data_IF_428690424147
#
_entry.id   IF_428690424147
#
_cell.length_a   1.000
_cell.length_b   1.000
_cell.length_c   1.000
_cell.angle_alpha   90.00
_cell.angle_beta   90.00
_cell.angle_gamma   90.00
#
_symmetry.space_group_name_H-M   'P 1'
#
loop_
_entity.id
_entity.type
_entity.pdbx_description
1 polymer ?
#
# COMPACT_ATOMS: atom_id res chain seq x y z
N UNK A 1 -11.57 0.31 -4.86
CA UNK A 1 -11.00 0.97 -3.84
C UNK A 1 -10.15 0.32 -3.49
N UNK A 2 -8.90 0.84 -3.59
CA UNK A 2 -7.37 0.52 -3.11
C UNK A 2 -6.90 1.17 -1.64
N UNK A 3 -6.78 0.09 -0.58
CA UNK A 3 -6.49 0.44 0.74
C UNK A 3 -5.26 0.99 1.22
N UNK A 4 -4.63 2.19 1.71
CA UNK A 4 -3.39 2.03 2.29
C UNK A 4 -3.26 1.73 3.75
N UNK A 5 -2.53 0.82 4.02
CA UNK A 5 -1.87 0.64 5.87
C UNK A 5 -0.27 1.15 5.52
N UNK A 6 -0.59 1.54 6.75
CA UNK A 6 0.82 1.38 7.92
C UNK A 6 1.22 0.94 8.66
N UNK A 7 2.28 0.01 8.20
CA UNK A 7 3.03 -1.21 9.19
C UNK A 7 4.03 -0.82 9.86
N UNK A 8 3.91 -0.67 11.46
CA UNK A 8 4.84 -0.32 12.27
C UNK A 8 4.48 0.38 13.75
N UNK A 9 5.39 -0.18 14.91
CA UNK A 9 4.69 0.11 15.98
C UNK A 9 4.26 -1.23 17.14
N UNK A 10 4.18 -1.04 18.28
CA UNK A 10 4.01 -1.92 19.22
C UNK A 10 2.78 -2.72 19.26
N UNK A 11 1.94 -2.23 18.09
CA UNK A 11 0.84 -2.99 17.61
C UNK A 11 1.26 -3.88 16.79
N UNK A 12 1.55 -5.07 17.47
CA UNK A 12 2.28 -5.79 16.13
C UNK A 12 1.68 -6.99 15.48
N UNK A 13 0.50 -6.35 15.55
CA UNK A 13 -0.34 -7.41 14.34
C UNK A 13 -2.25 -6.51 13.48
N UNK A 14 -1.96 -5.09 13.60
CA UNK A 14 -2.65 -4.84 12.78
C UNK A 14 -2.11 -3.06 12.22
N UNK A 15 -2.06 -3.66 10.66
CA UNK A 15 -1.75 -2.00 10.15
C UNK A 15 -2.56 -1.00 9.91
N UNK A 16 -2.19 0.25 10.20
CA UNK A 16 -3.28 1.26 10.40
C UNK A 16 -3.56 1.53 9.01
N UNK A 17 -5.10 1.55 8.97
CA UNK A 17 -5.86 2.15 7.87
C UNK A 17 -5.87 3.48 7.55
N UNK A 18 -4.81 3.81 6.43
CA UNK A 18 -4.64 5.46 6.37
C UNK A 18 -5.57 6.35 5.51
N UNK A 19 -5.34 5.45 3.86
CA UNK A 19 -6.22 6.03 2.81
C UNK A 19 -6.78 4.98 2.27
N UNK A 20 -7.94 5.75 1.51
CA UNK A 20 -8.84 4.78 1.04
C UNK A 20 -8.62 5.70 -0.76
N UNK A 21 -8.10 5.11 -1.64
CA UNK A 21 -7.82 5.53 -3.04
C UNK A 21 -8.15 5.45 -4.38
N UNK A 22 -8.66 5.55 -5.56
CA UNK A 22 -8.66 4.77 -6.59
C UNK A 22 -7.54 4.34 -6.84
N UNK A 23 -7.48 2.73 -7.61
CA UNK A 23 -6.03 2.72 -8.06
C UNK A 23 -5.17 3.05 -8.98
N UNK A 24 -6.05 4.02 -9.84
CA UNK A 24 -5.39 4.69 -10.94
C UNK A 24 -4.51 5.93 -10.12
N UNK A 25 -4.99 6.65 -9.10
CA UNK A 25 -4.81 7.49 -8.38
C UNK A 25 -3.16 6.92 -7.96
N UNK A 26 -3.37 5.99 -6.76
CA UNK A 26 -2.60 4.85 -6.58
C UNK A 26 -1.33 4.92 -6.92
N UNK A 27 -1.52 4.23 -8.79
CA UNK A 27 -0.60 4.41 -9.53
C UNK A 27 0.09 5.18 -10.15
N UNK A 28 -0.37 6.36 -10.11
CA UNK A 28 0.03 7.39 -10.51
C UNK A 28 1.11 7.67 -9.51
N UNK A 29 0.50 8.47 -8.30
CA UNK A 29 1.45 8.76 -7.13
C UNK A 29 2.86 7.56 -6.75
N UNK A 30 2.75 5.96 -7.31
CA UNK A 30 4.03 5.34 -7.34
C UNK A 30 4.37 5.17 -8.35
N UNK A 31 4.27 6.21 -9.43
CA UNK A 31 5.16 5.78 -10.85
C UNK A 31 6.53 6.79 -10.41
N UNK A 32 8.12 5.45 -10.59
CA UNK A 32 8.77 5.78 -10.46
C UNK A 32 9.38 5.34 -8.47
N UNK A 33 8.41 4.61 -7.96
CA UNK A 33 8.49 3.90 -6.68
C UNK A 33 8.18 2.22 -6.78
N UNK A 34 9.24 2.22 -6.34
CA UNK A 34 9.27 0.21 -6.45
C UNK A 34 8.19 -0.16 -5.44
N UNK A 35 7.34 -0.94 -6.53
CA UNK A 35 6.33 -2.13 -5.23
C UNK A 35 6.76 -3.42 -5.89
N UNK A 36 6.10 -3.87 -4.56
CA UNK A 36 6.81 -5.32 -4.76
C UNK A 36 5.38 -5.92 -4.45
N UNK A 37 4.63 -7.21 -4.90
CA UNK A 37 3.30 -8.03 -4.16
C UNK A 37 3.90 -8.93 -3.41
N UNK A 38 3.05 -9.14 -2.24
CA UNK A 38 3.57 -9.45 -1.24
C UNK A 38 2.74 -10.50 -0.75
N UNK A 39 1.44 -10.89 -1.75
CA UNK A 39 0.67 -11.48 -1.85
C UNK A 39 -0.99 -11.68 -1.68
N UNK A 40 -1.88 -12.89 -1.88
CA UNK A 40 -3.10 -12.15 -0.82
C UNK A 40 -4.07 -12.03 0.86
N UNK A 41 -2.71 -12.29 1.24
CA UNK A 41 -3.16 -12.15 2.93
C UNK A 41 -2.48 -10.91 3.12
N UNK A 42 -3.06 -10.25 4.06
CA UNK A 42 -2.53 -9.16 4.79
C UNK A 42 -0.85 -9.82 5.41
N UNK A 43 -0.37 -8.62 5.33
CA UNK A 43 1.73 -8.98 6.10
C UNK A 43 1.52 -9.51 7.44
N UNK A 44 1.89 -10.79 8.13
CA UNK A 44 2.21 -10.48 8.80
C UNK A 44 3.51 -10.46 9.59
N UNK A 45 3.83 -9.68 10.38
CA UNK A 45 4.80 -9.49 10.80
C UNK A 45 5.90 -10.00 10.81
N UNK A 46 6.02 -11.15 10.99
CA UNK A 46 7.06 -12.65 11.27
C UNK A 46 7.56 -12.79 9.83
N UNK A 47 6.84 -12.62 9.13
CA UNK A 47 7.73 -12.30 7.38
C UNK A 47 7.98 -11.25 7.35
N UNK A 48 9.09 -11.09 6.74
CA UNK A 48 10.40 -10.20 5.90
C UNK A 48 9.52 -9.05 5.15
N UNK A 49 8.25 -8.18 5.76
CA UNK A 49 7.96 -7.30 5.09
C UNK A 49 8.81 -5.85 5.29
N UNK A 50 10.21 -5.85 4.65
CA UNK A 50 10.65 -4.68 4.71
C UNK A 50 10.15 -2.88 4.57
N UNK A 51 8.79 -3.47 3.84
CA UNK A 51 7.96 -1.93 3.55
C UNK A 51 7.41 -1.56 5.12
N UNK A 52 7.12 -0.39 5.53
CA UNK A 52 6.50 0.33 6.42
C UNK A 52 4.86 0.51 6.11
N UNK A 53 5.05 0.57 4.75
CA UNK A 53 3.42 1.00 3.89
C UNK A 53 3.10 -0.01 2.88
N UNK A 54 2.05 -0.35 3.01
CA UNK A 54 1.50 -1.03 2.25
C UNK A 54 0.05 -0.97 1.82
N UNK A 55 -0.13 -1.67 0.50
CA UNK A 55 -1.68 -1.24 -0.37
C UNK A 55 -2.26 -2.45 -0.50
N UNK A 56 -3.67 -2.32 -0.25
CA UNK A 56 -4.76 -3.66 -0.92
C UNK A 56 -4.99 -3.28 -2.05
N UNK A 57 -5.15 -4.21 -2.73
CA UNK A 57 -5.73 -3.83 -4.77
C UNK A 57 -7.40 -5.08 -4.06
N UNK A 58 -8.18 -4.41 -4.47
CA UNK A 58 -9.44 -5.43 -4.23
C UNK A 58 -9.49 -6.14 -5.75
N UNK A 59 -10.23 -7.15 -5.55
CA UNK A 59 -10.62 -7.82 -7.12
C UNK A 59 -11.27 -7.18 -8.77
N UNK A 60 -12.18 -5.96 -7.74
CA UNK A 60 -12.79 -5.39 -8.03
C UNK A 60 -12.03 -4.00 -9.29
N UNK A 61 -10.84 -4.03 -8.32
CA UNK A 61 -9.85 -2.86 -9.29
C UNK A 61 -9.03 -3.04 -9.74
N UNK A 62 -8.79 -4.53 -10.37
CA UNK A 62 -7.46 -5.19 -11.12
C UNK A 62 -7.70 -4.38 -12.42
N UNK A 63 -6.54 -3.72 -12.27
CA UNK A 63 -5.61 -3.57 -13.77
C UNK A 63 -4.69 -3.64 -14.50
N UNK A 64 -4.34 -3.69 -15.79
CA UNK A 64 -2.95 -4.54 -16.37
C UNK A 64 -1.83 -4.23 -15.83
N UNK A 65 -1.22 -5.84 -15.01
CA UNK A 65 -0.10 -5.73 -14.32
C UNK A 65 -0.41 -5.49 -12.54
N UNK A 66 -1.42 -5.08 -12.20
CA UNK A 66 -1.92 -5.65 -10.62
C UNK A 66 -2.90 -6.27 -10.13
N UNK A 67 -2.73 -7.23 -9.45
CA UNK A 67 -3.14 -8.06 -8.72
C UNK A 67 -3.81 -7.98 -7.68
N UNK A 68 -5.00 -8.50 -7.91
CA UNK A 68 -5.76 -8.38 -6.39
C UNK A 68 -4.92 -8.87 -5.00
N UNK A 69 -5.05 -8.38 -3.92
CA UNK A 69 -3.80 -8.65 -3.00
C UNK A 69 -3.13 -7.45 -2.38
N UNK A 70 -2.01 -7.66 -1.66
CA UNK A 70 -1.05 -6.94 -1.20
C UNK A 70 -0.25 -6.71 -1.54
N UNK A 71 0.31 -5.50 -1.41
CA UNK A 71 1.63 -4.13 -2.15
C UNK A 71 2.73 -3.84 -1.06
N UNK A 72 3.63 -4.18 -1.07
CA UNK A 72 4.62 -3.48 -0.20
C UNK A 72 5.20 -2.20 -1.07
N UNK A 73 5.21 -1.30 -0.04
CA UNK A 73 5.84 0.18 -1.33
C UNK A 73 7.08 0.44 -0.18
N UNK A 74 8.23 0.23 -1.32
CA UNK A 74 9.14 0.78 -0.78
C UNK A 74 9.29 2.57 -0.41
N UNK A 75 8.77 2.93 0.48
CA UNK A 75 8.39 4.19 0.88
C UNK A 75 7.86 4.44 2.39
N UNK A 76 8.51 4.86 3.17
CA UNK A 76 8.36 4.75 4.47
C UNK A 76 6.85 6.19 5.20
N UNK A 77 6.17 5.42 5.64
CA UNK A 77 4.53 6.11 6.11
C UNK A 77 5.31 7.86 6.03
N UNK A 78 5.93 8.39 6.80
CA UNK A 78 6.28 9.52 6.43
C UNK A 78 6.55 10.53 4.35
N UNK A 79 7.23 9.92 4.16
CA UNK A 79 7.55 10.01 2.55
C UNK A 79 6.20 9.58 1.97
N UNK A 80 5.10 8.38 2.27
CA UNK A 80 4.09 8.73 1.46
C UNK A 80 2.75 9.39 1.60
N UNK A 81 3.03 9.69 3.12
CA UNK A 81 2.31 10.77 3.46
C UNK A 81 2.44 12.18 2.29
N UNK A 82 3.36 12.83 2.38
CA UNK A 82 3.27 14.03 1.05
C UNK A 82 3.07 13.19 -0.26
N UNK A 83 3.46 12.26 -0.76
CA UNK A 83 2.71 11.95 -2.15
C UNK A 83 1.25 11.93 -1.77
N UNK A 84 0.80 11.21 -0.91
CA UNK A 84 -0.51 11.61 -0.56
C UNK A 84 -1.10 12.94 -0.69
N UNK A 85 -0.83 14.13 0.25
CA UNK A 85 -0.86 15.65 -0.25
C UNK A 85 -1.00 15.91 -1.20
N UNK A 86 -0.37 15.63 -2.28
CA UNK A 86 -0.38 15.45 -3.82
C UNK A 86 -1.63 15.39 -4.76
N UNK A 87 -2.50 14.70 -4.36
CA UNK A 87 -3.51 14.48 -4.82
C UNK A 87 -4.80 15.26 -5.09
N UNK A 88 -5.16 15.82 -5.71
CA UNK A 88 -6.77 16.71 -5.97
C UNK A 88 -7.41 15.90 -4.71
N UNK A 89 -8.18 16.68 -4.16
CA UNK A 89 -8.88 16.43 -3.33
C UNK A 89 -10.57 16.30 -3.54
#
# INVERSE_FOLDING_TARGET
MSKVFYCGGCARHLGMLRAVVQLSDLIALLSGVTVHYIGKRFPRFKEEVLSSTVAEVTPDEMQRGWHAGFYGIEKTPLEFEELIRSLPQ
#
